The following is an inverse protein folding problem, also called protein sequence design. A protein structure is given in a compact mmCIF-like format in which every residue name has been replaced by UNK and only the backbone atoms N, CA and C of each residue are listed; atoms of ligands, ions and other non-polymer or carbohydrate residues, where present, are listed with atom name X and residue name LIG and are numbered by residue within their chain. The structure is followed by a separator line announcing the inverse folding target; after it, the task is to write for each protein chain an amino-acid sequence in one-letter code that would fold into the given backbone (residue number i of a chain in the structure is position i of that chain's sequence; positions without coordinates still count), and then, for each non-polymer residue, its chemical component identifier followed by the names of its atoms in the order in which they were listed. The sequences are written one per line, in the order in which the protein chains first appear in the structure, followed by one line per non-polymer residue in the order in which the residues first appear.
data_IF_464488013079
#
_entry.id   IF_464488013079
#
_cell.length_a   1.000
_cell.length_b   1.000
_cell.length_c   1.000
_cell.angle_alpha   90.00
_cell.angle_beta   90.00
_cell.angle_gamma   90.00
#
_symmetry.space_group_name_H-M   'P 1'
#
loop_
_entity.id
_entity.type
_entity.pdbx_description
1 polymer ?
#
# COMPACT_ATOMS: atom_id res chain seq x y z
N UNK A 1 18.26 -6.79 17.57
CA UNK A 1 18.06 -5.07 16.94
C UNK A 1 16.77 -5.59 15.52
N UNK A 2 15.79 -4.45 15.74
CA UNK A 2 14.77 -4.42 14.54
C UNK A 2 15.05 -4.10 13.34
N UNK A 3 15.27 -4.20 12.33
CA UNK A 3 15.45 -3.57 11.03
C UNK A 3 15.03 -3.44 10.33
N UNK A 4 14.60 -2.23 9.62
CA UNK A 4 13.40 -1.69 8.19
C UNK A 4 14.67 -2.36 7.18
N UNK A 5 14.01 -2.92 6.18
CA UNK A 5 14.00 -4.15 5.18
C UNK A 5 13.49 -2.92 3.66
N UNK A 6 14.17 -2.73 2.72
CA UNK A 6 13.00 -1.56 1.44
C UNK A 6 13.33 -3.20 0.51
N UNK A 7 12.52 -3.19 -0.49
CA UNK A 7 12.96 -4.43 -1.49
C UNK A 7 13.86 -3.82 -2.18
N UNK A 8 15.20 -4.77 -2.40
CA UNK A 8 16.16 -4.46 -2.76
C UNK A 8 16.50 -4.19 -4.61
N UNK A 9 15.13 -4.83 -5.11
CA UNK A 9 15.35 -4.27 -6.52
C UNK A 9 14.79 -2.98 -6.76
N UNK A 10 13.41 -2.38 -6.23
CA UNK A 10 13.38 -1.18 -6.03
C UNK A 10 14.61 -0.38 -5.71
N UNK A 11 15.13 -0.24 -4.50
CA UNK A 11 16.33 0.28 -4.46
C UNK A 11 17.24 0.46 -5.77
N UNK A 12 17.54 -0.73 -6.50
CA UNK A 12 18.90 -0.65 -7.47
C UNK A 12 17.94 -0.01 -8.44
N UNK A 13 16.43 0.14 -8.89
CA UNK A 13 15.83 0.66 -10.06
C UNK A 13 15.85 2.20 -9.57
N UNK A 14 15.69 2.65 -8.40
CA UNK A 14 15.73 4.32 -7.74
C UNK A 14 17.31 4.92 -7.91
N UNK A 15 18.15 4.00 -7.56
CA UNK A 15 19.89 4.33 -7.26
C UNK A 15 20.10 4.72 -8.88
N UNK A 16 20.32 3.48 -10.01
CA UNK A 16 20.19 3.54 -11.14
C UNK A 16 20.02 5.14 -11.85
N UNK A 17 18.47 5.49 -11.18
CA UNK A 17 17.65 7.06 -11.66
C UNK A 17 18.81 7.90 -10.84
N UNK A 18 19.41 7.77 -10.03
CA UNK A 18 19.65 9.10 -9.08
C UNK A 18 18.69 9.41 -8.38
N UNK A 19 17.28 8.78 -8.24
CA UNK A 19 16.20 9.14 -7.21
C UNK A 19 16.28 8.34 -5.87
N UNK A 20 17.37 7.88 -5.56
CA UNK A 20 17.71 7.23 -3.95
C UNK A 20 18.14 7.73 -2.84
N UNK A 21 17.75 8.34 -2.24
CA UNK A 21 17.82 9.42 -0.80
C UNK A 21 17.35 9.08 0.24
N UNK A 22 17.30 9.66 0.85
CA UNK A 22 16.78 9.66 2.58
C UNK A 22 15.42 9.95 2.68
N UNK A 23 14.97 11.04 1.85
CA UNK A 23 13.76 11.56 1.50
C UNK A 23 12.90 10.33 1.09
N UNK A 24 13.38 10.07 -0.10
CA UNK A 24 12.36 8.57 -0.50
C UNK A 24 12.30 7.52 0.49
N UNK A 25 13.43 7.33 0.77
CA UNK A 25 13.34 5.69 1.52
C UNK A 25 12.02 6.11 2.81
N UNK A 26 11.87 7.49 3.49
CA UNK A 26 11.11 7.64 4.46
C UNK A 26 10.21 7.95 4.11
N UNK A 27 9.50 8.20 3.10
CA UNK A 27 8.47 8.08 2.16
C UNK A 27 8.09 7.21 1.90
N UNK A 28 8.66 6.48 1.02
CA UNK A 28 8.22 4.50 0.95
C UNK A 28 7.93 3.72 2.48
N UNK A 29 8.08 4.35 3.53
CA UNK A 29 8.66 3.55 5.18
C UNK A 29 6.71 4.11 5.34
N UNK A 30 6.51 5.62 5.06
CA UNK A 30 5.64 6.39 5.69
C UNK A 30 4.38 5.88 5.06
N UNK A 31 4.35 5.22 3.45
CA UNK A 31 3.25 4.73 2.83
C UNK A 31 3.15 3.43 3.10
N UNK A 32 3.87 2.61 3.91
CA UNK A 32 3.50 1.19 4.34
C UNK A 32 4.40 0.06 2.90
N UNK A 33 5.61 0.99 2.31
CA UNK A 33 5.86 0.32 1.07
C UNK A 33 5.56 0.27 -0.12
N UNK A 34 4.36 0.70 -0.32
CA UNK A 34 3.74 1.98 -1.46
C UNK A 34 4.42 2.57 -1.82
N UNK A 35 4.44 2.36 -2.97
CA UNK A 35 5.21 3.49 -4.35
C UNK A 35 3.88 4.81 -5.11
N UNK A 36 2.69 4.10 -4.87
CA UNK A 36 1.65 4.65 -5.82
C UNK A 36 1.57 6.14 -5.45
N UNK A 37 1.52 6.77 -4.27
CA UNK A 37 0.92 7.95 -3.58
C UNK A 37 2.85 8.91 -3.72
N UNK A 38 3.40 8.36 -3.84
CA UNK A 38 4.90 9.20 -3.68
C UNK A 38 4.53 10.08 -4.93
N UNK A 39 4.95 11.54 -4.85
CA UNK A 39 4.76 12.53 -5.50
C UNK A 39 6.16 12.56 -6.68
N UNK A 40 6.18 13.09 -7.50
CA UNK A 40 7.00 12.70 -8.28
C UNK A 40 7.93 10.95 -9.12
N UNK A 41 7.55 10.01 -8.68
CA UNK A 41 7.67 9.14 -8.84
C UNK A 41 7.86 8.39 -10.28
N UNK A 42 8.00 7.75 -10.51
CA UNK A 42 7.98 6.96 -12.35
C UNK A 42 7.37 6.24 -11.94
N UNK A 43 6.31 6.62 -13.52
CA UNK A 43 5.44 5.28 -13.68
C UNK A 43 5.53 4.19 -13.92
N UNK A 44 6.44 4.12 -14.49
CA UNK A 44 6.89 2.49 -15.01
C UNK A 44 7.70 1.95 -13.81
N UNK A 45 8.31 2.46 -12.60
CA UNK A 45 8.04 1.72 -11.72
C UNK A 45 6.91 1.39 -10.61
N UNK A 46 5.74 2.74 -10.72
CA UNK A 46 4.80 2.40 -10.24
C UNK A 46 4.02 0.87 -10.43
N UNK A 47 4.30 0.73 -11.87
CA UNK A 47 3.36 -0.45 -12.43
C UNK A 47 4.54 -1.31 -12.06
N UNK A 48 5.55 -1.78 -12.16
CA UNK A 48 6.10 -2.69 -11.54
C UNK A 48 6.20 -2.99 -9.79
N UNK A 49 6.02 -1.96 -9.21
CA UNK A 49 6.28 -2.68 -7.83
C UNK A 49 5.10 -1.47 -7.07
N UNK A 50 3.99 -2.37 -7.39
CA UNK A 50 2.65 -2.45 -6.66
C UNK A 50 3.01 -3.80 -5.82
N UNK A 51 1.95 -3.32 -4.39
CA UNK A 51 2.24 -4.24 -3.54
C UNK A 51 0.85 -5.31 -4.28
N UNK A 52 1.00 -5.94 -2.97
CA UNK A 52 -0.43 -6.98 -3.21
C UNK A 52 -1.59 -6.24 -2.81
N UNK A 53 -1.62 -5.08 -1.91
CA UNK A 53 -2.94 -4.65 -2.16
C UNK A 53 -3.40 -3.97 -2.78
N UNK A 54 -2.21 -3.21 -4.04
CA UNK A 54 -2.89 -2.69 -4.96
C UNK A 54 -3.01 -3.73 -6.47
N UNK A 55 -2.77 -5.08 -6.13
CA UNK A 55 -2.71 -5.79 -6.92
C UNK A 55 -4.03 -6.42 -6.95
N UNK A 56 -5.14 -6.42 -8.16
CA UNK A 56 -6.46 -7.36 -8.75
C UNK A 56 -5.97 -8.53 -8.35
N UNK A 57 -6.81 -9.17 -7.20
CA UNK A 57 -7.36 -10.47 -6.63
C UNK A 57 -7.87 -11.10 -8.10
N UNK A 58 -8.87 -10.57 -8.89
CA UNK A 58 -9.29 -11.51 -9.53
C UNK A 58 -7.84 -11.58 -10.99
N UNK A 59 -6.77 -11.16 -11.40
CA UNK A 59 -5.61 -11.32 -11.71
C UNK A 59 -5.05 -12.37 -11.12
N UNK A 60 -4.88 -12.45 -9.52
CA UNK A 60 -4.01 -13.24 -9.23
C UNK A 60 -5.14 -14.79 -9.24
N UNK A 61 -6.20 -15.16 -9.03
CA UNK A 61 -6.75 -16.13 -9.58
C UNK A 61 -7.01 -16.27 -10.66
N UNK A 62 -7.08 -15.48 -11.93
CA UNK A 62 -6.64 -16.21 -13.23
C UNK A 62 -5.36 -16.22 -13.72
N UNK A 63 -4.41 -15.69 -13.20
CA UNK A 63 -2.39 -16.59 -13.14
C UNK A 63 -2.86 -17.76 -12.19
N UNK A 64 -3.56 -17.97 -11.37
CA UNK A 64 -3.15 -19.35 -10.45
C UNK A 64 -4.21 -20.43 -11.42
N UNK A 65 -5.36 -20.17 -11.83
CA UNK A 65 -5.94 -21.12 -13.23
C UNK A 65 -5.06 -20.88 -13.99
N UNK A 66 -4.45 -20.50 -14.74
CA UNK A 66 -3.09 -20.28 -15.99
C UNK A 66 -2.35 -21.52 -15.46
N UNK A 67 -2.01 -21.16 -14.41
CA UNK A 67 -0.83 -22.57 -14.00
C UNK A 67 -1.21 -23.79 -13.81
N UNK A 68 -2.88 -23.84 -13.44
CA UNK A 68 -3.04 -25.02 -12.56
C UNK A 68 -3.12 -26.37 -13.59
N UNK A 69 -2.86 -26.63 -14.69
CA UNK A 69 -3.25 -27.53 -15.67
C UNK A 69 -1.43 -27.83 -15.77
N UNK A 70 -0.38 -27.30 -14.81
CA UNK A 70 0.74 -27.39 -15.14
C UNK A 70 1.09 -28.42 -13.81
N UNK A 71 0.06 -28.10 -12.85
CA UNK A 71 0.98 -28.39 -11.47
C UNK A 71 -0.52 -30.08 -11.13
N UNK A 72 0.16 -31.20 -10.91
CA UNK A 72 -0.31 -32.40 -10.53
C UNK A 72 -1.32 -32.47 -9.60
N UNK A 73 -1.20 -31.77 -8.02
CA UNK A 73 -1.98 -31.48 -6.75
C UNK A 73 -2.47 -30.43 -7.07
N UNK A 74 -2.14 -29.00 -6.12
CA UNK A 74 -2.67 -27.90 -6.14
C UNK A 74 -1.60 -26.94 -5.91
N UNK A 75 -1.94 -25.83 -5.05
CA UNK A 75 -1.25 -24.41 -4.91
C UNK A 75 -1.82 -23.73 -3.58
N UNK A 76 -0.99 -23.45 -2.89
CA UNK A 76 -1.29 -22.73 -1.75
C UNK A 76 -1.23 -21.12 -2.36
N UNK A 77 -2.83 -20.87 -2.58
CA UNK A 77 -2.91 -19.57 -2.77
C UNK A 77 -3.45 -18.91 -1.39
N UNK A 78 -2.71 -17.89 -1.49
CA UNK A 78 -3.23 -16.59 -0.30
C UNK A 78 -4.39 -15.77 -1.43
N UNK A 79 -4.91 -15.16 -0.43
CA UNK A 79 -5.65 -13.83 -1.65
C UNK A 79 -5.38 -12.64 -0.15
N UNK A 80 -5.33 -11.69 -0.78
CA UNK A 80 -5.91 -10.21 0.23
C UNK A 80 -6.79 -9.78 -0.05
N UNK A 81 -7.48 -8.94 1.21
CA UNK A 81 -8.24 -7.67 0.85
C UNK A 81 -8.17 -7.02 1.83
N UNK A 82 -8.08 -5.66 1.90
CA UNK A 82 -7.98 -4.67 2.56
C UNK A 82 -8.99 -4.44 3.50
N UNK A 83 -10.52 -4.14 3.02
CA UNK A 83 -11.60 -3.86 3.49
C UNK A 83 -12.39 -5.41 3.23
N UNK A 84 -12.58 -6.43 3.28
CA UNK A 84 -13.34 -7.70 3.69
C UNK A 84 -14.65 -7.62 3.89
N UNK A 85 -15.64 -7.56 3.08
CA UNK A 85 -17.04 -7.86 3.23
C UNK A 85 -17.64 -9.37 2.67
N UNK A 86 -18.69 -9.87 3.22
CA UNK A 86 -19.52 -10.92 2.62
C UNK A 86 -19.40 -10.81 1.13
N UNK A 87 -19.68 -9.89 0.63
CA UNK A 87 -20.26 -9.64 -0.82
C UNK A 87 -18.80 -9.99 -1.57
N UNK A 88 -17.89 -9.55 -1.25
CA UNK A 88 -16.32 -9.40 -1.83
C UNK A 88 -15.66 -10.82 -1.73
N UNK A 89 -15.74 -11.48 -0.44
CA UNK A 89 -15.22 -12.46 -0.29
C UNK A 89 -16.20 -13.89 -1.15
N UNK A 90 -17.34 -13.79 -0.73
CA UNK A 90 -18.16 -14.77 -1.47
C UNK A 90 -17.96 -14.83 -3.11
N UNK A 91 -17.95 -13.78 -3.90
CA UNK A 91 -17.98 -13.19 -5.51
C UNK A 91 -15.92 -13.46 -5.40
N UNK A 92 -14.99 -13.75 -5.14
CA UNK A 92 -13.94 -14.16 -5.17
C UNK A 92 -13.89 -16.00 -4.72
N UNK A 93 -14.45 -16.12 -4.05
CA UNK A 93 -14.57 -17.60 -3.82
C UNK A 93 -15.44 -18.73 -5.28
N UNK A 94 -16.46 -17.71 -5.56
CA UNK A 94 -17.46 -18.08 -6.64
C UNK A 94 -16.78 -18.38 -7.76
N UNK A 95 -15.52 -16.76 -8.18
CA UNK A 95 -14.66 -16.64 -8.73
C UNK A 95 -13.55 -18.04 -9.26
N UNK A 96 -12.73 -18.28 -8.31
CA UNK A 96 -11.63 -19.03 -7.91
C UNK A 96 -12.30 -20.85 -8.41
N UNK A 97 -13.54 -21.06 -7.92
CA UNK A 97 -14.47 -22.10 -8.18
C UNK A 97 -15.06 -22.76 -9.21
N UNK A 98 -15.44 -21.20 -9.74
CA UNK A 98 -15.83 -21.18 -11.99
C UNK A 98 -14.57 -21.49 -12.58
N UNK A 99 -13.70 -20.68 -12.60
CA UNK A 99 -12.11 -21.17 -12.66
C UNK A 99 -11.58 -22.76 -12.40
N UNK A 100 -11.84 -23.58 -11.83
CA UNK A 100 -11.56 -24.53 -11.59
C UNK A 100 -10.75 -25.22 -10.91
N UNK A 101 -10.30 -24.03 -10.14
CA UNK A 101 -9.05 -24.08 -9.05
C UNK A 101 -9.51 -25.09 -7.85
N UNK A 102 -8.86 -26.39 -7.66
CA UNK A 102 -8.91 -27.35 -6.56
C UNK A 102 -8.36 -26.48 -5.38
N UNK A 103 -7.68 -25.74 -5.00
CA UNK A 103 -7.29 -24.97 -3.81
C UNK A 103 -7.98 -23.30 -4.09
N UNK A 104 -9.05 -22.67 -3.71
CA UNK A 104 -9.77 -21.49 -4.10
C UNK A 104 -9.34 -20.49 -3.33
N UNK A 105 -8.76 -20.69 -2.53
CA UNK A 105 -7.98 -20.08 -1.58
C UNK A 105 -7.52 -20.28 -0.07
N UNK A 106 -6.02 -19.97 0.12
CA UNK A 106 -5.42 -20.85 1.44
C UNK A 106 -5.48 -19.90 2.54
N UNK A 107 -5.13 -18.27 3.22
CA UNK A 107 -5.03 -17.74 3.74
C UNK A 107 -6.19 -16.54 3.21
N UNK A 108 -6.72 -16.10 3.53
CA UNK A 108 -7.18 -14.81 3.54
C UNK A 108 -6.37 -13.65 4.70
N UNK A 109 -5.78 -12.24 3.53
CA UNK A 109 -5.26 -11.85 4.94
C UNK A 109 -5.77 -10.17 4.52
N UNK A 110 -6.25 -9.96 5.56
CA UNK A 110 -6.68 -8.34 5.88
C UNK A 110 -5.78 -7.39 6.67
N UNK A 111 -5.87 -5.93 6.07
CA UNK A 111 -5.31 -5.64 7.33
C UNK A 111 -6.58 -4.39 7.84
N UNK A 112 -6.36 -3.71 8.95
CA UNK A 112 -6.54 -2.58 9.65
C UNK A 112 -6.68 -1.35 8.88
N UNK A 113 -8.44 -0.87 8.69
CA UNK A 113 -8.86 0.40 8.37
C UNK A 113 -7.76 1.55 8.70
N UNK A 114 -7.18 1.45 9.85
CA UNK A 114 -6.35 2.38 10.20
C UNK A 114 -4.61 2.06 10.60
N UNK A 115 -3.50 2.40 9.99
CA UNK A 115 -2.50 2.03 10.03
C UNK A 115 -1.84 2.72 11.88
N UNK A 116 -1.05 2.08 12.21
CA UNK A 116 -0.36 2.61 12.93
C UNK A 116 0.38 3.61 12.72
N UNK A 117 0.35 4.60 14.13
CA UNK A 117 1.37 5.67 14.08
C UNK A 117 2.89 5.38 13.74
N UNK A 118 3.31 5.90 12.63
CA UNK A 118 4.87 5.56 12.33
C UNK A 118 5.43 6.67 12.90
N UNK A 119 6.55 6.51 14.02
CA UNK A 119 7.61 7.26 14.70
C UNK A 119 8.60 7.17 13.37
N UNK A 120 8.79 8.27 12.77
CA UNK A 120 9.94 8.63 11.62
C UNK A 120 10.74 9.58 11.97
N UNK A 121 11.92 10.23 11.61
CA UNK A 121 12.63 10.87 12.07
C UNK A 121 11.84 12.30 10.95
N UNK A 122 11.56 11.79 9.70
CA UNK A 122 11.03 13.04 8.91
C UNK A 122 9.52 12.98 9.20
N UNK A 123 8.57 12.05 9.92
CA UNK A 123 7.55 12.93 10.12
C UNK A 123 6.92 13.95 10.95
N UNK A 124 8.39 13.19 11.70
CA UNK A 124 8.05 15.09 12.47
C UNK A 124 8.56 16.43 12.10
N UNK A 125 9.26 16.15 11.02
CA UNK A 125 9.64 17.58 10.33
C UNK A 125 8.38 17.49 9.04
N UNK A 126 7.38 16.67 8.88
CA UNK A 126 6.41 17.35 8.55
C UNK A 126 4.90 17.44 9.23
N UNK A 127 5.14 16.75 10.04
CA UNK A 127 4.30 17.20 11.50
C UNK A 127 4.29 18.30 11.87
N UNK A 128 5.77 19.06 12.05
CA UNK A 128 5.97 20.24 12.41
C UNK A 128 5.67 21.68 11.50
N UNK A 129 5.93 21.22 9.62
CA UNK A 129 5.20 21.74 8.68
C UNK A 129 3.84 21.99 8.17
N UNK A 130 3.00 21.00 8.97
CA UNK A 130 1.50 20.80 9.01
C UNK A 130 1.28 21.81 9.81
N UNK A 131 1.95 21.54 11.20
CA UNK A 131 1.12 22.28 12.17
C UNK A 131 1.90 24.07 11.94
N UNK A 132 2.56 24.17 11.06
CA UNK A 132 2.97 25.63 10.83
C UNK A 132 2.17 26.19 9.81
N UNK A 133 2.00 25.51 8.69
CA UNK A 133 0.97 25.69 7.33
C UNK A 133 -0.45 25.70 8.23
N UNK A 134 -0.99 25.26 9.33
CA UNK A 134 -1.97 25.23 9.89
C UNK A 134 -2.58 26.41 10.80
N UNK A 135 -1.31 27.09 11.12
CA UNK A 135 -1.70 28.51 11.94
C UNK A 135 -1.65 29.67 11.13
N UNK A 136 -1.03 29.33 9.88
CA UNK A 136 -1.25 30.86 8.98
C UNK A 136 -2.63 31.06 8.36
N UNK A 137 -3.45 30.18 8.65
CA UNK A 137 -5.06 30.13 7.77
C UNK A 137 -5.54 30.48 8.86
N UNK A 138 -5.35 31.16 10.42
CA UNK A 138 -6.36 31.46 11.26
C UNK A 138 -6.30 32.93 11.71
N UNK A 139 -5.69 33.83 11.34
CA UNK A 139 -5.21 34.92 11.78
C UNK A 139 -6.35 36.05 11.03
N UNK A 140 -7.54 35.72 10.98
CA UNK A 140 -8.73 36.36 10.83
C UNK A 140 -10.00 36.36 11.31
N UNK A 141 -9.74 35.69 12.77
CA UNK A 141 -11.30 35.86 13.43
C UNK A 141 -11.14 38.01 14.08
N UNK A 142 -11.74 38.82 13.44
CA UNK A 142 -11.71 39.65 13.95
C UNK A 142 -12.93 39.74 15.73
N UNK A 143 -11.81 39.72 16.13
CA UNK A 143 -12.74 39.91 18.05
C UNK A 143 -13.64 40.62 17.90
N UNK A 144 -15.03 40.16 17.98
CA UNK A 144 -15.94 41.04 17.65
C UNK A 144 -17.26 41.33 19.13
N UNK A 145 -16.07 40.92 20.22
CA UNK A 145 -16.70 41.25 21.72
C UNK A 145 -16.26 42.01 22.78
N UNK A 146 -15.95 43.18 22.92
CA UNK A 146 -15.69 44.01 23.96
C UNK A 146 -16.26 45.70 23.62
N UNK A 147 -17.46 45.90 23.45
CA UNK A 147 -18.02 47.24 23.52
C UNK A 147 -19.49 46.88 23.96
N UNK A 148 -20.22 47.49 24.56
CA UNK A 148 -21.13 48.49 25.23
C UNK A 148 -21.76 47.07 26.39
#
# INVERSE_FOLDING_TARGET
GEFLLVNRHLVKELSKRNLWNKEMRDNIILENGSVQKIHNFPEDLKEIYKTVWETSQRTVIDMAAERAPFIDQTQSMNLWLSNPTFGKVNSMHMYAWKKGLKTGMYYLRSRSAVDAVKVTVSSEKMAKENFLNNNQEDDSEECLTCSA
#
